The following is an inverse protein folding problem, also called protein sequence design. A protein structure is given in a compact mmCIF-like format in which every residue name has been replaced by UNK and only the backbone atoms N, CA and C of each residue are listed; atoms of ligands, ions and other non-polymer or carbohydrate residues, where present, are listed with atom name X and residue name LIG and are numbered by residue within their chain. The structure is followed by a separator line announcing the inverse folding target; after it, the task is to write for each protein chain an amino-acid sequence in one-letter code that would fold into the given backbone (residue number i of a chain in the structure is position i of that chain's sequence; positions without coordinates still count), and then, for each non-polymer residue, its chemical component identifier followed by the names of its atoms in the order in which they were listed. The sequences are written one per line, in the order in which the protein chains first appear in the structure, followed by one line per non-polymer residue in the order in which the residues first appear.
data_IF_459263439668
#
_entry.id   IF_459263439668
#
_cell.length_a   1.000
_cell.length_b   1.000
_cell.length_c   1.000
_cell.angle_alpha   90.00
_cell.angle_beta   90.00
_cell.angle_gamma   90.00
#
_symmetry.space_group_name_H-M   'P 1'
#
loop_
_entity.id
_entity.type
_entity.pdbx_description
1 polymer ?
#
# COMPACT_ATOMS: atom_id res chain seq x y z
N UNK A 1 24.25 -21.47 10.44
CA UNK A 1 24.06 -20.16 9.82
C UNK A 1 23.13 -20.11 9.07
N UNK A 2 22.43 -19.47 9.60
CA UNK A 2 20.83 -18.70 8.90
C UNK A 2 21.29 -17.74 7.30
N UNK A 3 20.83 -18.68 6.30
CA UNK A 3 20.89 -17.88 5.21
C UNK A 3 20.29 -16.54 5.29
N UNK A 4 21.36 -14.96 4.59
CA UNK A 4 21.02 -13.48 4.85
C UNK A 4 20.45 -13.39 3.75
N UNK A 5 19.24 -12.71 3.61
CA UNK A 5 18.68 -11.65 2.58
C UNK A 5 18.68 -10.42 3.00
N UNK A 6 18.79 -9.63 1.78
CA UNK A 6 18.78 -8.52 2.13
C UNK A 6 17.86 -7.74 1.31
N UNK A 7 16.91 -6.61 1.96
CA UNK A 7 15.89 -5.76 1.39
C UNK A 7 16.04 -4.27 1.45
N UNK A 8 16.03 -3.94 0.09
CA UNK A 8 16.00 -2.62 -0.44
C UNK A 8 14.70 -1.79 -0.88
N UNK A 9 14.66 -0.99 0.41
CA UNK A 9 13.20 -0.25 0.35
C UNK A 9 13.60 0.77 0.62
N UNK A 10 12.42 2.28 0.30
CA UNK A 10 12.50 3.42 1.49
C UNK A 10 11.67 4.53 0.79
N UNK A 11 11.72 5.40 2.00
CA UNK A 11 11.36 7.02 1.67
C UNK A 11 9.83 7.08 1.87
N UNK A 12 8.86 6.07 1.13
CA UNK A 12 7.23 5.90 1.34
C UNK A 12 6.68 5.24 2.16
N UNK A 13 5.32 5.06 2.49
CA UNK A 13 4.84 3.95 3.45
C UNK A 13 4.80 2.81 2.53
N UNK A 14 4.48 3.23 0.90
CA UNK A 14 4.28 2.20 -0.66
C UNK A 14 5.59 1.09 -0.55
N UNK A 15 6.82 1.66 -0.13
CA UNK A 15 8.38 0.85 -0.28
C UNK A 15 7.93 0.04 1.00
N UNK A 16 7.88 0.94 2.39
CA UNK A 16 8.60 0.14 3.18
C UNK A 16 7.67 -0.87 4.00
N UNK A 17 5.93 -0.75 3.87
CA UNK A 17 5.30 -1.39 4.88
C UNK A 17 5.16 -2.80 3.87
N UNK A 18 5.57 -2.76 2.56
CA UNK A 18 5.83 -4.62 1.89
C UNK A 18 7.22 -5.29 1.92
N UNK A 19 8.11 -4.00 2.32
CA UNK A 19 9.32 -4.22 2.48
C UNK A 19 8.96 -5.35 4.02
N UNK A 20 8.51 -4.59 4.87
CA UNK A 20 8.39 -5.08 6.30
C UNK A 20 7.61 -6.23 6.47
N UNK A 21 7.17 -6.35 5.66
CA UNK A 21 5.72 -7.72 6.09
C UNK A 21 6.55 -8.61 5.13
N UNK A 22 7.26 -8.51 4.11
CA UNK A 22 7.99 -9.83 3.24
C UNK A 22 9.45 -9.63 4.61
N UNK A 23 10.18 -9.16 5.72
CA UNK A 23 11.15 -9.14 6.26
C UNK A 23 10.87 -9.91 7.41
N UNK A 24 9.08 -10.15 7.65
CA UNK A 24 8.75 -10.77 8.82
C UNK A 24 8.29 -12.01 8.56
N UNK A 25 7.80 -12.57 7.04
CA UNK A 25 7.70 -13.99 6.73
C UNK A 25 8.83 -14.45 6.38
N UNK A 26 9.95 -13.66 5.72
CA UNK A 26 11.53 -14.23 5.74
C UNK A 26 11.84 -14.74 7.12
N UNK A 27 12.21 -14.23 8.26
CA UNK A 27 12.50 -14.17 9.43
C UNK A 27 11.95 -15.43 10.23
N UNK A 28 10.14 -15.54 9.93
CA UNK A 28 9.92 -16.56 10.20
C UNK A 28 9.89 -18.10 9.79
N UNK A 29 10.44 -18.29 8.58
CA UNK A 29 11.22 -18.98 7.74
C UNK A 29 12.61 -19.12 8.04
N UNK A 30 13.11 -18.49 9.46
CA UNK A 30 14.66 -18.80 9.70
C UNK A 30 15.76 -17.92 9.25
N UNK A 31 15.38 -16.95 8.30
CA UNK A 31 16.13 -15.97 6.85
C UNK A 31 17.12 -15.29 8.38
N UNK A 32 18.26 -14.44 7.91
CA UNK A 32 18.16 -13.53 8.82
C UNK A 32 18.47 -12.15 7.70
N UNK A 33 17.63 -11.42 8.15
CA UNK A 33 17.23 -10.21 7.18
C UNK A 33 17.57 -8.84 7.58
N UNK A 34 18.02 -8.27 6.53
CA UNK A 34 18.73 -7.01 6.62
C UNK A 34 18.22 -5.67 6.13
N UNK A 35 17.95 -4.69 5.93
CA UNK A 35 17.16 -3.70 5.19
C UNK A 35 17.86 -2.87 5.05
N UNK A 36 17.91 -2.30 3.69
CA UNK A 36 18.68 -1.14 3.20
C UNK A 36 17.67 0.07 3.10
N UNK A 37 17.87 0.86 3.48
CA UNK A 37 17.01 2.50 3.47
C UNK A 37 18.12 3.71 3.58
N UNK A 38 17.57 4.39 4.07
CA UNK A 38 17.97 5.81 3.95
C UNK A 38 17.79 6.32 5.03
N UNK A 39 18.69 7.90 5.27
CA UNK A 39 19.05 8.40 6.89
C UNK A 39 17.30 9.31 7.10
N UNK A 40 17.05 9.53 6.30
CA UNK A 40 15.72 10.53 5.93
C UNK A 40 14.26 10.05 5.46
N UNK A 41 13.86 8.62 5.49
CA UNK A 41 13.17 8.04 5.17
C UNK A 41 12.10 7.37 6.52
N UNK A 42 10.78 7.00 6.20
CA UNK A 42 9.86 6.62 7.51
C UNK A 42 10.41 4.99 7.99
N UNK A 43 11.47 4.65 6.83
CA UNK A 43 11.94 3.18 7.24
C UNK A 43 13.10 3.55 8.49
N UNK A 44 13.73 4.55 8.65
CA UNK A 44 14.23 4.70 9.81
C UNK A 44 13.46 4.91 11.36
N UNK A 45 11.93 5.01 11.39
CA UNK A 45 11.28 4.77 12.30
C UNK A 45 10.57 2.88 12.63
N UNK A 46 10.21 3.16 11.62
CA UNK A 46 9.21 1.78 10.87
C UNK A 46 10.09 0.41 11.15
N UNK A 47 11.39 0.35 10.73
CA UNK A 47 12.07 -0.96 10.25
C UNK A 47 12.56 -1.59 11.41
N UNK A 48 13.71 -0.66 12.64
CA UNK A 48 13.87 -0.82 13.97
C UNK A 48 12.68 -1.25 14.76
N UNK A 49 11.77 -0.50 14.62
CA UNK A 49 10.54 -0.73 15.19
C UNK A 49 9.99 -2.32 15.39
N UNK A 50 9.94 -2.82 13.85
CA UNK A 50 9.93 -3.94 13.69
C UNK A 50 11.16 -5.28 14.37
N UNK A 51 11.55 -4.93 14.66
CA UNK A 51 12.72 -5.65 15.17
C UNK A 51 13.97 -6.42 14.19
N UNK A 52 13.87 -5.30 12.56
CA UNK A 52 14.76 -5.58 11.92
C UNK A 52 16.08 -4.34 12.27
N UNK A 53 17.32 -5.24 11.62
CA UNK A 53 18.31 -4.53 11.72
C UNK A 53 18.03 -3.51 10.36
N UNK A 54 18.25 -2.18 10.10
CA UNK A 54 18.34 -1.06 9.03
C UNK A 54 19.72 -0.71 9.03
N UNK A 55 20.54 -0.91 7.72
CA UNK A 55 21.71 0.19 7.32
C UNK A 55 21.25 0.76 6.40
N UNK A 56 21.45 2.04 6.29
CA UNK A 56 21.39 3.25 6.00
C UNK A 56 22.53 3.30 5.18
N UNK A 57 22.29 3.95 3.62
CA UNK A 57 22.85 4.61 2.89
C UNK A 57 22.70 5.46 2.25
N UNK A 58 23.93 6.06 1.68
CA UNK A 58 23.29 7.77 1.36
C UNK A 58 21.98 8.08 0.29
N UNK A 59 21.47 8.98 0.12
CA UNK A 59 20.29 9.12 -1.25
C UNK A 59 20.71 9.53 -1.90
N UNK A 60 20.67 8.60 -2.95
CA UNK A 60 20.96 9.27 -4.65
C UNK A 60 20.12 9.59 -5.32
N UNK A 61 19.22 10.83 -5.26
CA UNK A 61 17.99 11.06 -5.75
C UNK A 61 18.23 11.59 -7.17
N UNK A 62 17.78 11.25 -8.46
CA UNK A 62 17.95 11.18 -9.59
C UNK A 62 17.34 12.97 -10.04
N UNK A 63 17.61 13.49 -10.67
CA UNK A 63 17.74 14.69 -10.56
C UNK A 63 16.54 14.88 -11.98
N UNK A 64 15.43 16.03 -11.70
CA UNK A 64 14.47 15.56 -12.39
C UNK A 64 14.18 16.48 -13.69
N UNK A 65 15.60 17.56 -13.41
CA UNK A 65 15.86 18.63 -14.34
C UNK A 65 17.15 18.76 -14.27
N UNK A 66 17.77 19.42 -15.25
CA UNK A 66 19.09 19.68 -15.14
C UNK A 66 19.90 20.59 -14.25
N UNK A 67 20.05 20.32 -13.58
CA UNK A 67 21.11 20.75 -12.18
C UNK A 67 22.46 20.80 -11.72
N UNK A 68 23.36 21.25 -11.19
CA UNK A 68 24.55 21.16 -10.53
C UNK A 68 24.77 20.04 -10.30
N UNK A 69 23.86 19.48 -9.02
CA UNK A 69 24.14 18.31 -8.89
C UNK A 69 24.27 16.82 -9.70
N UNK A 70 23.98 17.14 -11.37
CA UNK A 70 24.49 16.24 -12.06
C UNK A 70 25.92 15.86 -11.79
N UNK A 71 26.74 16.52 -11.60
CA UNK A 71 28.01 16.14 -11.66
C UNK A 71 28.30 15.89 -10.40
N UNK A 72 28.03 15.55 -9.25
CA UNK A 72 27.80 14.78 -8.27
C UNK A 72 27.45 13.40 -8.71
N UNK A 73 26.45 12.75 -9.52
CA UNK A 73 25.50 12.13 -8.90
C UNK A 73 26.85 11.06 -9.03
N UNK A 74 27.80 10.71 -10.08
CA UNK A 74 28.60 9.82 -10.35
C UNK A 74 29.43 9.20 -9.58
N UNK A 75 30.22 10.38 -8.33
CA UNK A 75 30.13 10.16 -7.72
C UNK A 75 29.57 9.55 -5.99
N UNK A 76 28.44 10.02 -6.11
CA UNK A 76 27.48 10.29 -4.84
C UNK A 76 26.65 8.30 -5.40
N UNK A 77 26.44 8.22 -6.67
CA UNK A 77 26.61 7.02 -6.70
C UNK A 77 27.18 5.48 -6.56
N UNK A 78 28.62 6.07 -6.81
CA UNK A 78 29.57 5.04 -6.76
C UNK A 78 29.67 5.03 -5.13
N UNK A 79 29.63 5.89 -4.59
CA UNK A 79 29.40 5.59 -3.05
C UNK A 79 28.50 4.75 -2.15
N UNK A 80 27.74 4.78 -2.88
CA UNK A 80 26.10 4.32 -2.39
C UNK A 80 25.91 3.18 -2.97
N UNK A 81 26.69 2.91 -4.48
CA UNK A 81 27.44 1.46 -4.45
C UNK A 81 27.85 0.69 -3.83
N UNK A 82 29.19 1.12 -3.27
CA UNK A 82 30.61 0.98 -2.51
C UNK A 82 29.58 0.41 -1.14
N UNK A 83 28.84 1.31 -0.61
CA UNK A 83 27.76 0.65 0.80
C UNK A 83 26.84 -0.30 0.67
N UNK A 84 26.57 -0.46 -0.26
CA UNK A 84 25.23 -1.70 -0.86
C UNK A 84 26.59 -2.89 -0.85
N UNK A 85 27.40 -2.56 -1.17
CA UNK A 85 28.52 -3.94 -1.59
C UNK A 85 28.68 -4.75 0.07
N UNK A 86 29.03 -3.53 0.56
CA UNK A 86 29.68 -4.31 2.08
C UNK A 86 28.26 -5.10 2.70
N UNK A 87 27.27 -4.37 2.51
CA UNK A 87 25.81 -5.12 3.54
C UNK A 87 25.55 -6.56 2.56
N UNK A 88 25.98 -6.22 1.38
CA UNK A 88 25.76 -7.56 0.88
C UNK A 88 26.86 -9.14 0.73
N UNK A 89 27.69 -8.31 1.65
CA UNK A 89 28.46 -9.39 1.54
C UNK A 89 28.39 -10.58 2.67
N UNK A 90 28.09 -11.52 1.65
CA UNK A 90 27.56 -13.56 1.89
C UNK A 90 26.01 -12.91 2.04
N UNK A 91 25.37 -12.55 1.47
CA UNK A 91 24.00 -12.29 1.12
C UNK A 91 23.14 -13.32 -0.12
N UNK A 92 22.58 -14.30 0.18
CA UNK A 92 21.76 -15.07 -0.49
C UNK A 92 21.36 -14.28 -2.14
N UNK A 93 19.93 -13.73 -1.61
CA UNK A 93 19.79 -12.65 -2.50
C UNK A 93 19.55 -11.16 -1.93
N UNK A 94 19.14 -10.33 -3.06
CA UNK A 94 19.30 -8.87 -2.72
C UNK A 94 17.01 -8.73 -3.63
N UNK A 95 16.17 -8.34 -2.33
CA UNK A 95 15.11 -8.07 -2.71
C UNK A 95 14.79 -6.67 -2.89
N UNK A 96 14.67 -5.87 -4.11
CA UNK A 96 14.44 -4.18 -4.21
C UNK A 96 13.07 -3.90 -4.45
N UNK A 97 12.15 -2.92 -3.80
CA UNK A 97 10.95 -2.85 -3.46
C UNK A 97 10.77 -1.16 -3.91
N UNK A 98 11.82 -0.99 -4.98
CA UNK A 98 12.04 0.48 -5.67
C UNK A 98 12.58 1.40 -4.76
N UNK A 99 12.22 2.87 -4.71
CA UNK A 99 13.04 4.07 -4.66
C UNK A 99 14.06 4.62 -4.41
N UNK A 100 15.01 5.33 -3.74
CA UNK A 100 16.17 5.76 -4.06
C UNK A 100 17.16 4.89 -3.77
N UNK A 101 16.87 3.81 -3.33
CA UNK A 101 18.12 3.11 -2.52
C UNK A 101 18.44 1.63 -3.70
N UNK A 102 17.27 1.66 -4.11
CA UNK A 102 16.92 -0.03 -5.28
C UNK A 102 17.89 0.43 -5.69
N UNK A 103 18.20 1.42 -6.84
CA UNK A 103 19.13 1.15 -7.83
C UNK A 103 20.38 1.18 -7.77
N UNK A 104 20.79 1.84 -6.61
CA UNK A 104 22.60 1.82 -6.36
C UNK A 104 22.20 -0.25 -5.66
N UNK A 105 21.45 -0.25 -5.14
CA UNK A 105 21.87 -1.69 -4.98
C UNK A 105 21.60 -2.85 -5.83
N UNK A 106 20.73 -2.72 -6.83
CA UNK A 106 20.77 -3.52 -7.76
C UNK A 106 22.40 -3.37 -8.55
N UNK A 107 22.55 -2.46 -8.80
CA UNK A 107 23.91 -2.14 -9.26
C UNK A 107 25.18 -3.04 -8.28
N UNK A 108 25.09 -3.24 -7.40
CA UNK A 108 25.81 -3.65 -6.14
C UNK A 108 25.87 -5.29 -6.28
N UNK A 109 24.78 -6.03 -6.19
CA UNK A 109 24.46 -7.01 -6.13
C UNK A 109 24.70 -7.64 -7.52
N UNK A 110 24.29 -6.76 -8.93
CA UNK A 110 24.88 -7.36 -10.14
C UNK A 110 26.32 -7.57 -10.57
N UNK A 111 27.43 -6.65 -9.90
CA UNK A 111 28.75 -6.86 -9.33
C UNK A 111 28.73 -7.65 -8.86
N UNK A 112 28.33 -8.35 -7.81
CA UNK A 112 28.24 -9.29 -6.57
C UNK A 112 28.27 -10.40 -6.95
N UNK A 113 27.36 -10.78 -8.35
CA UNK A 113 26.34 -11.42 -8.66
C UNK A 113 25.45 -12.50 -7.51
N UNK A 114 25.19 -11.49 -7.04
CA UNK A 114 23.98 -11.79 -5.99
C UNK A 114 22.74 -12.17 -6.85
N UNK A 115 21.47 -12.71 -6.55
CA UNK A 115 20.22 -12.95 -7.05
C UNK A 115 19.67 -11.71 -6.76
N UNK A 116 19.17 -11.14 -7.55
CA UNK A 116 18.32 -9.63 -7.40
C UNK A 116 16.50 -10.25 -7.98
N UNK A 117 15.77 -10.23 -6.84
CA UNK A 117 14.40 -10.23 -6.87
C UNK A 117 13.85 -8.60 -6.87
N UNK A 118 12.61 -8.62 -7.45
CA UNK A 118 11.87 -7.70 -7.52
C UNK A 118 10.42 -7.19 -7.06
N UNK A 119 10.07 -6.35 -6.11
CA UNK A 119 8.38 -6.23 -5.70
C UNK A 119 8.23 -5.16 -6.65
N UNK A 120 7.08 -4.93 -7.28
CA UNK A 120 6.65 -3.54 -7.78
C UNK A 120 5.69 -3.55 -7.68
N UNK A 121 4.84 -2.70 -6.56
CA UNK A 121 3.65 -2.32 -5.89
C UNK A 121 2.53 -1.50 -7.23
N UNK A 122 3.23 -0.85 -7.83
CA UNK A 122 2.40 -0.52 -8.65
C UNK A 122 2.16 -0.69 -10.45
N UNK A 123 0.69 -0.28 -10.74
CA UNK A 123 0.45 -0.76 -11.88
C UNK A 123 1.09 0.04 -12.75
N UNK A 124 1.88 1.45 -12.52
CA UNK A 124 2.97 1.74 -13.20
C UNK A 124 4.22 1.74 -13.02
N UNK A 125 5.28 0.98 -13.19
CA UNK A 125 6.06 0.25 -12.41
C UNK A 125 7.39 1.86 -12.62
N UNK A 126 7.75 1.65 -11.20
CA UNK A 126 8.94 2.77 -11.14
C UNK A 126 10.24 2.92 -11.55
N UNK A 127 10.67 3.75 -11.95
CA UNK A 127 12.13 3.78 -12.36
C UNK A 127 13.09 2.68 -11.65
N UNK A 128 13.67 2.97 -10.52
CA UNK A 128 14.23 1.65 -10.22
C UNK A 128 14.06 0.41 -10.27
N UNK A 129 13.05 -0.04 -10.50
CA UNK A 129 12.13 -1.49 -10.73
C UNK A 129 12.15 -1.68 -12.06
N UNK A 130 12.32 -0.58 -12.91
CA UNK A 130 12.28 -0.65 -14.34
C UNK A 130 13.57 -0.97 -15.00
N UNK A 131 14.48 -0.43 -14.28
CA UNK A 131 16.18 -0.85 -14.58
C UNK A 131 16.37 -2.31 -14.08
N UNK A 132 16.16 -2.17 -12.73
CA UNK A 132 16.48 -3.48 -12.21
C UNK A 132 15.87 -4.63 -12.46
N UNK A 133 15.02 -4.68 -13.35
CA UNK A 133 14.26 -6.04 -14.22
C UNK A 133 14.98 -6.43 -15.53
N UNK A 134 16.14 -5.83 -15.72
CA UNK A 134 16.76 -5.91 -16.93
C UNK A 134 18.10 -7.11 -16.04
N UNK A 135 18.29 -7.57 -15.01
CA UNK A 135 18.82 -8.39 -14.23
C UNK A 135 18.35 -9.04 -13.04
N UNK A 136 17.03 -9.15 -12.87
CA UNK A 136 16.45 -9.67 -11.80
C UNK A 136 15.95 -10.92 -12.26
N UNK A 137 16.30 -11.79 -11.06
CA UNK A 137 16.18 -13.28 -11.30
C UNK A 137 14.94 -13.83 -11.37
N UNK A 138 13.90 -13.06 -10.54
CA UNK A 138 12.36 -12.86 -10.15
C UNK A 138 11.82 -11.70 -10.04
N UNK A 139 10.48 -10.91 -10.20
CA UNK A 139 9.98 -10.20 -10.03
C UNK A 139 8.69 -10.58 -9.71
N UNK A 140 7.76 -10.20 -8.83
CA UNK A 140 6.86 -10.00 -8.12
C UNK A 140 6.46 -9.10 -8.51
N UNK A 141 5.02 -8.81 -8.87
CA UNK A 141 3.76 -8.26 -9.12
C UNK A 141 2.87 -7.93 -8.14
N UNK A 142 2.25 -6.67 -7.68
CA UNK A 142 1.24 -6.75 -7.37
C UNK A 142 -0.47 -6.86 -7.60
N UNK A 143 -0.23 -6.27 -9.44
CA UNK A 143 -1.35 -6.10 -10.47
C UNK A 143 -0.94 -6.80 -11.65
N UNK A 144 -1.86 -7.51 -12.33
CA UNK A 144 -1.43 -8.34 -13.58
C UNK A 144 -1.35 -7.25 -14.82
N UNK A 145 -1.87 -6.07 -14.63
CA UNK A 145 -2.11 -5.35 -15.85
C UNK A 145 -0.76 -4.23 -15.56
N UNK A 146 0.41 -4.84 -14.35
CA UNK A 146 1.46 -3.54 -14.43
C UNK A 146 2.76 -4.35 -15.93
N UNK A 147 2.81 -3.36 -16.98
CA UNK A 147 3.71 -3.73 -18.11
C UNK A 147 5.09 -3.78 -17.52
N UNK A 148 5.34 -5.09 -16.59
CA UNK A 148 6.99 -5.15 -16.36
C UNK A 148 7.54 -6.35 -16.26
N UNK A 149 8.10 -7.34 -16.75
CA UNK A 149 9.09 -8.64 -16.75
C UNK A 149 10.53 -8.66 -16.31
N UNK A 150 10.59 -9.92 -15.34
CA UNK A 150 12.20 -9.99 -15.44
C UNK A 150 12.43 -10.31 -16.23
N UNK A 151 13.75 -9.63 -17.39
CA UNK A 151 14.49 -10.10 -18.37
C UNK A 151 15.39 -11.20 -17.95
N UNK A 152 15.79 -11.86 -17.03
CA UNK A 152 16.66 -13.09 -16.84
C UNK A 152 15.75 -14.11 -15.44
N UNK A 153 14.71 -14.33 -15.78
CA UNK A 153 13.63 -14.53 -14.78
C UNK A 153 12.32 -14.61 -15.21
N UNK A 154 11.98 -15.52 -14.09
CA UNK A 154 10.24 -15.56 -13.63
C UNK A 154 9.84 -14.14 -13.16
N UNK A 155 8.57 -13.99 -13.65
CA UNK A 155 7.87 -12.88 -13.35
C UNK A 155 6.38 -13.45 -12.95
N UNK A 156 5.80 -13.53 -11.52
CA UNK A 156 4.53 -13.31 -10.84
C UNK A 156 3.96 -12.71 -10.42
N UNK A 157 2.64 -12.52 -10.70
CA UNK A 157 1.62 -12.17 -9.71
C UNK A 157 1.36 -12.29 -8.61
N UNK A 158 2.43 -11.76 -7.21
CA UNK A 158 2.39 -12.20 -6.23
C UNK A 158 1.00 -11.73 -5.02
N UNK A 159 0.81 -10.24 -5.68
CA UNK A 159 0.08 -9.31 -4.89
C UNK A 159 0.61 -8.55 -3.55
N UNK A 160 0.74 -7.39 -3.28
CA UNK A 160 1.09 -6.43 -2.18
C UNK A 160 1.47 -7.55 -0.85
N UNK A 161 2.68 -7.38 -0.38
CA UNK A 161 2.73 -7.53 0.63
C UNK A 161 1.73 -7.09 2.25
N UNK A 162 0.89 -7.77 2.36
CA UNK A 162 0.49 -6.61 3.34
C UNK A 162 0.49 -6.53 4.42
N UNK A 163 0.42 -5.46 5.61
CA UNK A 163 0.55 -5.16 6.91
C UNK A 163 0.01 -6.86 7.58
N UNK A 164 0.72 -6.94 8.88
CA UNK A 164 -0.23 -8.07 9.89
C UNK A 164 -1.40 -7.91 10.09
N UNK A 165 -1.65 -6.53 10.43
CA UNK A 165 -3.32 -6.49 11.09
C UNK A 165 -3.99 -6.09 10.20
N UNK A 166 -3.81 -6.44 8.84
CA UNK A 166 -4.60 -6.27 7.77
C UNK A 166 -5.12 -8.02 7.07
N UNK A 167 -3.39 -8.67 7.30
CA UNK A 167 -3.64 -10.39 6.92
C UNK A 167 -4.60 -10.94 7.73
N UNK A 168 -4.28 -10.29 8.96
CA UNK A 168 -4.94 -11.03 10.31
C UNK A 168 -6.81 -10.73 10.13
N UNK A 169 -7.04 -9.44 9.80
CA UNK A 169 -8.22 -8.97 9.80
C UNK A 169 -8.92 -9.93 8.16
N UNK A 170 -8.35 -9.77 7.80
CA UNK A 170 -8.41 -10.40 6.58
C UNK A 170 -8.74 -11.86 6.54
N UNK A 171 -7.99 -12.78 7.05
CA UNK A 171 -8.30 -14.28 7.41
C UNK A 171 -9.58 -14.08 8.50
N UNK A 172 -9.56 -13.01 9.27
CA UNK A 172 -10.78 -13.08 10.22
C UNK A 172 -12.06 -13.29 9.06
N UNK A 173 -12.04 -12.23 8.27
CA UNK A 173 -13.59 -12.03 7.77
C UNK A 173 -13.29 -12.21 6.41
N UNK A 174 -12.85 -13.87 6.01
CA UNK A 174 -13.00 -14.94 5.23
C UNK A 174 -14.09 -15.17 5.74
N UNK A 175 -15.04 -15.54 6.77
CA UNK A 175 -16.17 -16.30 7.37
C UNK A 175 -17.44 -15.11 7.46
N UNK A 176 -18.43 -15.37 7.41
CA UNK A 176 -19.38 -14.44 7.46
C UNK A 176 -19.54 -13.81 9.15
N UNK A 177 -19.70 -14.84 9.95
CA UNK A 177 -19.36 -15.04 11.16
C UNK A 177 -18.00 -14.17 11.92
N UNK A 178 -17.27 -13.99 11.60
CA UNK A 178 -16.08 -13.56 11.50
C UNK A 178 -15.90 -11.65 11.01
N UNK A 179 -16.67 -11.79 9.92
CA UNK A 179 -17.09 -10.65 9.47
C UNK A 179 -17.86 -9.63 10.52
N UNK A 180 -18.60 -10.36 11.14
CA UNK A 180 -19.51 -9.63 12.04
C UNK A 180 -18.45 -9.63 13.57
N UNK A 181 -18.13 -10.67 14.05
CA UNK A 181 -17.07 -10.57 14.95
C UNK A 181 -15.99 -9.35 14.97
N UNK A 182 -15.35 -9.24 14.02
CA UNK A 182 -14.75 -7.97 13.66
C UNK A 182 -15.25 -6.84 13.45
N UNK A 183 -15.95 -6.42 13.15
CA UNK A 183 -17.30 -5.08 13.12
C UNK A 183 -17.54 -4.99 14.52
N UNK A 184 -18.00 -5.60 15.40
CA UNK A 184 -18.79 -5.28 16.75
C UNK A 184 -17.62 -5.36 17.51
N UNK A 185 -16.34 -5.95 17.68
CA UNK A 185 -15.40 -5.63 18.15
C UNK A 185 -14.26 -3.96 18.15
N UNK A 186 -13.86 -3.52 16.84
CA UNK A 186 -13.99 -2.53 15.91
C UNK A 186 -14.66 -1.53 16.24
N UNK A 187 -16.50 -1.48 16.07
CA UNK A 187 -17.37 -0.69 16.28
C UNK A 187 -17.04 -0.38 18.16
N UNK A 188 -16.95 -1.04 18.69
CA UNK A 188 -16.83 -0.79 20.12
C UNK A 188 -15.38 -0.30 20.62
N UNK A 189 -14.13 -0.61 19.82
CA UNK A 189 -12.77 0.52 20.18
C UNK A 189 -13.39 2.18 19.62
N UNK A 190 -14.17 2.25 18.21
CA UNK A 190 -14.15 3.37 17.86
C UNK A 190 -15.78 4.05 18.30
N UNK A 191 -16.47 3.47 18.86
CA UNK A 191 -17.37 4.45 19.85
C UNK A 191 -18.41 4.94 18.72
N UNK A 192 -19.04 3.53 17.74
CA UNK A 192 -19.60 3.79 16.22
C UNK A 192 -20.71 2.73 16.47
N UNK A 193 -21.77 2.84 16.19
CA UNK A 193 -23.06 1.77 16.04
C UNK A 193 -22.42 0.61 15.13
N UNK A 194 -22.09 -1.14 15.53
CA UNK A 194 -22.02 -1.70 14.35
C UNK A 194 -23.42 -2.31 13.34
N UNK A 195 -24.63 -1.78 13.93
CA UNK A 195 -25.91 -2.34 13.09
C UNK A 195 -26.05 -1.30 12.30
N UNK A 196 -25.33 0.11 12.17
CA UNK A 196 -25.40 1.53 11.29
C UNK A 196 -24.35 1.21 9.75
N UNK A 197 -25.44 0.95 8.37
CA UNK A 197 -23.91 0.98 7.41
C UNK A 197 -23.10 2.03 7.52
N UNK A 198 -21.43 1.83 7.56
CA UNK A 198 -20.56 2.57 7.79
C UNK A 198 -19.90 3.28 6.68
N UNK A 199 -19.94 4.54 6.00
CA UNK A 199 -19.10 4.88 4.96
C UNK A 199 -17.77 5.36 5.94
N UNK A 200 -17.01 4.67 5.52
CA UNK A 200 -15.23 4.94 5.55
C UNK A 200 -14.92 6.20 4.73
N UNK A 201 -14.59 7.03 5.30
CA UNK A 201 -13.66 8.51 4.16
C UNK A 201 -12.14 8.47 4.75
N UNK A 202 -10.92 8.82 3.75
CA UNK A 202 -9.95 8.56 3.93
C UNK A 202 -9.24 8.97 2.82
N UNK A 203 -8.12 10.41 3.22
CA UNK A 203 -7.59 10.78 2.29
C UNK A 203 -6.00 10.14 2.56
N UNK A 204 -5.89 9.12 3.48
CA UNK A 204 -4.45 8.66 4.26
C UNK A 204 -3.58 9.56 4.91
N UNK A 205 -2.97 9.42 5.76
CA UNK A 205 -2.22 9.72 6.28
C UNK A 205 -2.25 11.33 6.47
N UNK A 206 -2.29 12.09 5.17
CA UNK A 206 -2.05 13.52 5.11
C UNK A 206 -3.45 14.13 4.71
N UNK A 207 -4.18 13.17 4.72
CA UNK A 207 -5.68 13.80 4.48
C UNK A 207 -6.09 14.25 2.51
N UNK A 208 -7.19 14.18 2.59
CA UNK A 208 -7.61 14.87 0.91
C UNK A 208 -8.51 16.12 1.44
N UNK A 209 -7.80 17.22 1.21
CA UNK A 209 -8.34 18.53 1.66
C UNK A 209 -10.09 18.60 0.67
N UNK A 210 -10.01 18.23 -0.54
CA UNK A 210 -11.22 17.97 -2.15
C UNK A 210 -12.08 16.92 -1.27
N UNK A 211 -11.64 15.77 -1.00
CA UNK A 211 -12.75 15.11 -0.57
C UNK A 211 -13.26 15.05 0.77
N UNK A 212 -12.55 15.76 1.71
CA UNK A 212 -13.24 16.25 2.85
C UNK A 212 -14.29 17.29 2.65
N UNK A 213 -13.99 18.26 1.82
CA UNK A 213 -14.63 19.25 1.38
C UNK A 213 -16.37 19.01 0.96
N UNK A 214 -15.96 17.72 -0.41
CA UNK A 214 -17.09 17.65 -1.46
C UNK A 214 -17.83 16.36 -0.29
N UNK A 215 -17.16 15.43 0.88
CA UNK A 215 -18.13 15.09 1.58
C UNK A 215 -19.11 15.82 2.46
N UNK A 216 -18.00 16.91 3.13
CA UNK A 216 -18.92 17.67 4.02
C UNK A 216 -19.93 18.76 3.24
N UNK A 217 -20.05 18.91 2.23
CA UNK A 217 -21.07 19.89 1.39
C UNK A 217 -22.08 18.57 1.12
N UNK A 218 -22.04 17.59 1.34
CA UNK A 218 -23.49 16.80 1.19
C UNK A 218 -23.86 16.65 2.45
N UNK A 219 -23.30 17.31 3.40
CA UNK A 219 -23.58 16.41 4.96
C UNK A 219 -24.65 16.10 5.60
N UNK A 220 -25.76 17.25 4.82
CA UNK A 220 -27.05 17.60 5.46
C UNK A 220 -28.24 16.91 4.58
N UNK A 221 -27.51 15.75 3.67
CA UNK A 221 -28.24 14.82 3.22
C UNK A 221 -28.03 13.57 3.33
N UNK A 222 -27.01 13.37 4.68
CA UNK A 222 -26.75 12.16 4.82
C UNK A 222 -27.60 11.03 5.14
N UNK A 223 -28.31 10.01 4.64
CA UNK A 223 -29.04 9.13 4.67
C UNK A 223 -29.44 8.71 6.46
N UNK A 224 -31.06 8.75 6.92
CA UNK A 224 -30.55 8.27 7.99
C UNK A 224 -30.31 6.95 8.76
N UNK A 225 -30.03 5.65 8.32
CA UNK A 225 -29.80 4.34 8.46
C UNK A 225 -27.98 4.69 8.39
N UNK A 226 -27.45 5.83 7.97
CA UNK A 226 -25.62 5.65 7.61
C UNK A 226 -25.22 6.22 8.23
N UNK A 227 -24.12 6.07 9.17
CA UNK A 227 -23.34 6.63 9.75
C UNK A 227 -22.18 7.06 8.87
N UNK A 228 -20.80 8.18 9.16
CA UNK A 228 -20.01 7.89 8.40
C UNK A 228 -18.69 8.12 9.63
N UNK A 229 -17.48 7.54 9.47
CA UNK A 229 -15.98 7.28 10.06
C UNK A 229 -15.27 8.06 8.66
N UNK A 230 -15.12 9.52 9.24
CA UNK A 230 -14.59 10.56 8.49
C UNK A 230 -12.51 10.72 9.58
N UNK A 231 -11.61 10.14 8.79
CA UNK A 231 -10.43 10.14 8.47
C UNK A 231 -9.70 11.50 7.90
N UNK A 232 -10.01 12.65 8.80
CA UNK A 232 -9.57 13.78 7.83
C UNK A 232 -8.08 14.33 7.31
N UNK A 233 -7.27 13.30 8.20
CA UNK A 233 -5.86 13.74 8.23
C UNK A 233 -5.63 14.45 8.90
N UNK A 234 -4.08 14.75 9.73
CA UNK A 234 -3.75 14.89 10.75
C UNK A 234 -3.91 16.78 10.88
N UNK A 235 -4.63 17.26 11.48
CA UNK A 235 -5.02 18.69 11.71
C UNK A 235 -5.95 19.35 10.81
N UNK A 236 -6.71 18.38 10.07
CA UNK A 236 -7.89 18.74 9.32
C UNK A 236 -9.25 18.32 9.50
N UNK A 237 -9.18 18.21 11.06
CA UNK A 237 -10.63 17.76 11.56
C UNK A 237 -11.26 19.39 11.86
N UNK A 238 -11.15 20.11 12.32
CA UNK A 238 -11.90 20.98 12.89
C UNK A 238 -12.78 21.33 11.54
N UNK A 239 -12.39 21.58 10.24
CA UNK A 239 -13.20 22.44 9.41
C UNK A 239 -14.07 21.07 9.08
N UNK A 240 -14.34 20.05 8.87
CA UNK A 240 -15.02 18.83 9.32
C UNK A 240 -16.18 19.05 10.37
N UNK A 241 -15.40 18.93 11.59
CA UNK A 241 -16.38 18.37 12.69
C UNK A 241 -17.28 20.17 12.57
N UNK A 242 -16.65 21.26 11.98
CA UNK A 242 -17.70 22.46 11.91
C UNK A 242 -18.92 22.24 11.30
N UNK A 243 -18.50 21.60 10.18
CA UNK A 243 -19.44 21.47 8.98
C UNK A 243 -20.95 20.73 9.34
N UNK A 244 -20.30 19.22 9.65
CA UNK A 244 -21.35 18.42 10.61
C UNK A 244 -21.84 18.64 11.35
N UNK A 245 -21.27 19.92 12.30
CA UNK A 245 -22.26 20.03 13.16
C UNK A 245 -23.56 21.33 12.56
N UNK A 246 -23.16 21.63 11.69
CA UNK A 246 -24.06 23.18 11.09
C UNK A 246 -24.78 22.06 10.57
N UNK A 247 -24.31 20.88 10.06
CA UNK A 247 -25.34 20.17 9.76
C UNK A 247 -26.31 19.75 9.66
N UNK A 248 -26.21 19.28 11.43
CA UNK A 248 -27.36 18.59 12.41
C UNK A 248 -26.45 17.08 12.40
N UNK A 249 -25.90 16.69 11.68
CA UNK A 249 -25.43 15.16 11.50
C UNK A 249 -24.22 14.65 12.63
N UNK A 250 -23.43 15.34 13.67
CA UNK A 250 -22.70 15.09 14.08
C UNK A 250 -22.68 14.02 14.93
N UNK A 251 -24.27 13.36 15.59
CA UNK A 251 -24.12 12.47 16.11
C UNK A 251 -24.22 11.07 15.48
N UNK A 252 -24.35 11.05 13.84
CA UNK A 252 -23.84 9.85 12.98
C UNK A 252 -22.51 10.14 11.97
N UNK A 253 -21.97 10.93 12.75
CA UNK A 253 -20.46 11.63 11.73
C UNK A 253 -19.64 11.77 12.39
N UNK A 254 -18.55 10.46 12.46
CA UNK A 254 -17.87 10.26 13.60
C UNK A 254 -16.52 11.00 12.69
N UNK A 255 -15.88 11.94 13.41
CA UNK A 255 -14.56 12.93 13.14
C UNK A 255 -13.36 12.50 13.80
N UNK A 256 -12.16 12.17 13.03
CA UNK A 256 -11.00 12.08 13.56
C UNK A 256 -10.00 12.11 12.75
N UNK A 257 -8.55 12.93 12.81
CA UNK A 257 -7.85 13.94 12.58
C UNK A 257 -6.71 12.57 11.74
N UNK A 258 -6.40 11.56 12.79
CA UNK A 258 -5.74 10.41 12.46
C UNK A 258 -5.80 8.99 13.13
N UNK A 259 -5.80 7.99 12.56
CA UNK A 259 -6.82 6.82 13.43
C UNK A 259 -4.95 6.11 13.39
N UNK A 260 -4.46 5.60 14.16
CA UNK A 260 -3.40 4.14 14.14
C UNK A 260 -3.86 2.67 13.68
N UNK A 261 -5.22 2.53 14.44
CA UNK A 261 -5.39 0.95 13.78
C UNK A 261 -6.59 1.34 12.76
N UNK A 262 -5.93 1.40 11.64
CA UNK A 262 -6.74 1.68 10.48
C UNK A 262 -7.67 0.16 10.02
N UNK A 263 -6.97 -1.19 10.29
CA UNK A 263 -7.62 -2.23 10.78
C UNK A 263 -9.24 -1.68 11.26
N UNK A 264 -9.32 -1.34 12.16
CA UNK A 264 -10.86 -1.31 12.83
C UNK A 264 -11.32 -0.43 12.19
N UNK A 265 -11.34 0.81 11.38
CA UNK A 265 -11.78 1.55 10.81
C UNK A 265 -12.16 0.69 9.53
N UNK A 266 -11.44 -0.09 8.88
CA UNK A 266 -11.99 -0.96 7.61
C UNK A 266 -12.73 -2.17 7.75
N UNK A 267 -12.42 -2.80 9.36
CA UNK A 267 -13.55 -3.46 9.45
C UNK A 267 -15.33 -3.31 9.92
N UNK A 268 -15.40 -1.91 10.38
CA UNK A 268 -16.84 -1.65 9.86
C UNK A 268 -17.32 -1.24 8.67
N UNK A 269 -16.25 -1.07 7.72
CA UNK A 269 -16.67 0.05 6.35
C UNK A 269 -17.44 -1.04 5.65
N UNK A 270 -18.58 -0.20 5.05
CA UNK A 270 -19.53 -1.17 3.86
C UNK A 270 -18.68 -0.36 2.67
N UNK A 271 -18.27 0.99 2.39
CA UNK A 271 -18.19 1.50 1.74
C UNK A 271 -16.89 2.65 2.18
N UNK A 272 -15.70 2.09 0.91
CA UNK A 272 -14.57 3.17 0.89
C UNK A 272 -14.26 4.50 0.39
N UNK A 273 -14.52 5.64 0.87
CA UNK A 273 -14.32 6.80 -0.44
C UNK A 273 -12.50 6.85 0.21
N UNK A 274 -11.64 7.21 -0.74
CA UNK A 274 -10.26 7.13 -0.53
C UNK A 274 -9.56 7.34 -1.91
N UNK A 275 -8.20 7.48 -1.47
CA UNK A 275 -7.19 7.63 -2.73
C UNK A 275 -6.99 6.31 -3.19
N UNK A 276 -6.34 5.72 -4.36
CA UNK A 276 -6.08 4.63 -4.73
C UNK A 276 -4.34 4.81 -5.08
N UNK A 277 -3.74 4.54 -4.16
CA UNK A 277 -2.54 4.29 -3.79
C UNK A 277 -2.51 2.57 -3.77
N UNK A 278 -1.27 2.77 -3.99
CA UNK A 278 -1.25 0.98 -4.36
C UNK A 278 -1.28 0.27 -3.32
N UNK A 279 -1.12 0.29 -1.77
CA UNK A 279 -1.31 -0.45 -0.91
C UNK A 279 -2.68 -0.01 -0.07
N UNK A 280 -2.86 0.85 -0.28
CA UNK A 280 -4.65 0.85 -0.05
C UNK A 280 -5.79 0.55 -1.07
N UNK A 281 -5.67 0.07 -2.47
CA UNK A 281 -5.69 -0.58 -3.46
C UNK A 281 -5.52 -2.46 -2.98
N UNK A 282 -4.70 -2.78 -3.03
CA UNK A 282 -4.36 -3.81 -2.43
C UNK A 282 -5.60 -4.52 -0.76
N UNK A 283 -4.85 -3.70 0.06
CA UNK A 283 -6.01 -3.46 1.54
C UNK A 283 -7.15 -4.13 1.16
N UNK A 284 -8.18 -2.72 0.23
CA UNK A 284 -9.62 -2.81 0.05
C UNK A 284 -10.11 -4.21 -0.86
N UNK A 285 -9.05 -4.60 -1.70
CA UNK A 285 -9.52 -5.94 -2.46
C UNK A 285 -9.02 -7.13 -1.77
N UNK A 286 -7.84 -7.60 -0.55
CA UNK A 286 -7.91 -8.28 0.23
C UNK A 286 -9.01 -8.39 1.12
N UNK A 287 -9.60 -6.76 1.31
CA UNK A 287 -10.94 -7.11 2.31
C UNK A 287 -12.24 -7.29 2.10
N UNK A 288 -12.49 -7.17 0.60
CA UNK A 288 -13.52 -7.33 -0.21
C UNK A 288 -14.29 -6.01 0.15
N UNK A 289 -13.75 -4.48 0.46
CA UNK A 289 -14.35 -3.76 0.60
C UNK A 289 -14.36 -2.81 -0.72
N UNK A 290 -15.87 -2.25 -1.23
CA UNK A 290 -16.51 -1.89 -2.37
C UNK A 290 -15.67 -0.37 -1.76
N UNK A 291 -15.21 0.52 -3.46
CA UNK A 291 -14.84 1.43 -2.85
C UNK A 291 -14.94 2.52 -3.78
N UNK A 292 -14.73 3.99 -3.94
CA UNK A 292 -15.13 4.95 -4.45
C UNK A 292 -13.66 5.75 -4.64
N UNK A 293 -13.17 5.65 -5.63
CA UNK A 293 -11.18 5.88 -5.91
C UNK A 293 -11.33 7.42 -6.21
N UNK A 294 -10.52 8.07 -5.39
CA UNK A 294 -10.29 9.29 -6.29
C UNK A 294 -9.37 9.23 -6.47
N UNK A 295 -8.43 9.43 -7.14
CA UNK A 295 -7.08 9.23 -7.64
C UNK A 295 -6.17 10.66 -7.52
N UNK A 296 -5.21 10.56 -6.59
CA UNK A 296 -3.90 11.71 -6.73
C UNK A 296 -4.43 12.57 -7.84
N UNK A 297 -4.61 13.55 -7.91
CA UNK A 297 -4.88 14.57 -9.33
C UNK A 297 -2.44 14.81 -9.73
N UNK A 298 -2.18 14.94 -8.61
CA UNK A 298 -0.40 15.01 -9.43
C UNK A 298 -0.17 13.94 -9.34
N UNK A 299 1.35 13.94 -9.97
CA UNK A 299 2.15 12.39 -10.22
C UNK A 299 2.45 11.92 -11.37
N UNK A 300 2.33 11.27 -11.97
CA UNK A 300 2.76 10.51 -12.67
C UNK A 300 0.99 9.56 -13.49
N UNK A 301 0.10 9.39 -12.72
CA UNK A 301 -0.76 9.07 -13.06
C UNK A 301 -1.59 7.71 -12.35
N UNK A 302 -0.37 7.22 -11.63
CA UNK A 302 -0.34 5.83 -11.05
C UNK A 302 -1.26 5.27 -10.32
N UNK A 303 -1.75 6.33 -9.99
CA UNK A 303 -3.24 5.87 -8.55
C UNK A 303 -4.23 5.20 -9.48
N UNK A 304 -4.18 5.96 -11.01
CA UNK A 304 -5.54 5.55 -11.38
C UNK A 304 -5.74 3.99 -12.12
N UNK A 305 -4.13 4.03 -12.70
CA UNK A 305 -3.82 2.40 -13.04
C UNK A 305 -3.97 1.72 -11.96
N UNK A 306 -3.54 1.67 -10.78
CA UNK A 306 -3.65 0.87 -9.63
C UNK A 306 -5.39 0.64 -9.03
N UNK A 307 -6.34 1.19 -9.49
CA UNK A 307 -7.88 1.18 -9.06
C UNK A 307 -8.19 0.60 -10.22
N UNK A 308 -7.73 0.23 -11.78
CA UNK A 308 -7.38 0.05 -13.00
C UNK A 308 -8.60 -1.36 -12.97
N UNK A 309 -8.12 -2.69 -12.36
CA UNK A 309 -8.26 -3.62 -12.47
C UNK A 309 -9.84 -3.87 -10.91
N UNK A 310 -9.30 -3.48 -10.15
CA UNK A 310 -10.67 -3.05 -8.94
C UNK A 310 -12.06 -2.43 -9.65
N UNK A 311 -11.92 -1.57 -10.54
CA UNK A 311 -13.07 -0.77 -11.44
C UNK A 311 -13.27 -2.12 -12.01
N UNK A 312 -12.61 -2.73 -13.38
CA UNK A 312 -12.79 -3.44 -13.95
C UNK A 312 -13.92 -4.23 -14.15
N UNK A 313 -13.86 -4.94 -12.56
CA UNK A 313 -14.56 -6.23 -12.35
C UNK A 313 -15.70 -5.36 -11.39
N UNK A 314 -16.15 -4.54 -10.94
CA UNK A 314 -17.21 -3.75 -10.84
C UNK A 314 -17.21 -3.61 -8.73
N UNK A 315 -16.01 -4.07 -8.46
CA UNK A 315 -15.62 -4.06 -6.72
C UNK A 315 -15.44 -2.01 -6.40
N UNK A 316 -15.50 -1.41 -7.38
CA UNK A 316 -15.07 0.12 -7.51
C UNK A 316 -15.80 1.25 -8.25
N UNK A 317 -15.93 2.30 -7.68
CA UNK A 317 -15.96 3.32 -8.54
C UNK A 317 -14.49 4.54 -8.94
N UNK A 318 -14.53 4.36 -9.96
CA UNK A 318 -13.45 5.85 -10.07
C UNK A 318 -13.76 6.97 -10.63
N UNK A 319 -13.64 8.31 -9.71
CA UNK A 319 -14.63 9.33 -9.82
C UNK A 319 -12.71 10.34 -10.30
N UNK A 320 -12.75 11.10 -11.13
CA UNK A 320 -11.94 12.32 -11.05
C UNK A 320 -11.86 13.47 -9.17
N UNK A 321 -10.86 13.85 -9.32
CA UNK A 321 -10.68 14.84 -8.59
C UNK A 321 -11.41 16.31 -8.14
N UNK A 322 -11.18 16.61 -9.56
CA UNK A 322 -12.50 17.64 -9.93
C UNK A 322 -13.79 17.50 -9.78
N UNK A 323 -14.20 16.29 -10.12
CA UNK A 323 -15.23 15.78 -10.43
C UNK A 323 -16.11 15.32 -9.03
N UNK A 324 -15.31 14.88 -7.95
CA UNK A 324 -15.77 14.83 -6.80
C UNK A 324 -16.30 16.24 -6.08
N UNK A 325 -17.71 16.28 -5.80
CA UNK A 325 -18.43 17.46 -5.17
C UNK A 325 -19.58 16.88 -4.59
N UNK A 326 -20.42 18.15 -4.04
CA UNK A 326 -22.04 17.57 -2.76
C UNK A 326 -22.83 16.33 -4.06
N UNK A 327 -23.51 17.12 -5.15
CA UNK A 327 -24.19 16.11 -6.25
C UNK A 327 -23.60 15.08 -6.67
N UNK A 328 -22.51 14.94 -6.94
CA UNK A 328 -21.72 13.41 -7.24
C UNK A 328 -21.80 12.64 -5.64
N UNK A 329 -21.45 12.78 -4.37
CA UNK A 329 -21.64 12.44 -3.53
C UNK A 329 -23.40 12.22 -3.28
N UNK A 330 -24.32 12.84 -3.67
CA UNK A 330 -25.72 12.59 -3.56
C UNK A 330 -26.50 11.42 -4.45
N UNK A 331 -25.87 11.68 -5.78
CA UNK A 331 -26.42 11.01 -6.64
C UNK A 331 -25.61 9.73 -7.02
N UNK A 332 -24.59 9.58 -6.06
CA UNK A 332 -23.54 8.22 -6.60
C UNK A 332 -23.24 7.57 -5.63
N UNK A 333 -22.52 8.11 -4.49
CA UNK A 333 -22.12 7.71 -3.26
C UNK A 333 -23.52 6.85 -1.99
N UNK A 334 -24.12 8.25 -1.82
CA UNK A 334 -24.87 8.10 -0.55
C UNK A 334 -26.20 6.95 -1.32
N UNK A 335 -26.05 6.91 -2.29
CA UNK A 335 -27.54 5.81 -2.77
C UNK A 335 -26.52 4.08 -2.60
N UNK A 336 -25.75 4.07 -3.04
CA UNK A 336 -24.94 2.59 -2.67
C UNK A 336 -25.05 2.35 -1.49
N UNK A 337 -25.28 2.73 -0.26
CA UNK A 337 -25.33 2.42 0.77
C UNK A 337 -26.86 1.93 1.26
N UNK A 338 -26.78 0.59 1.79
CA UNK A 338 -27.92 -0.25 1.80
C UNK A 338 -28.44 -0.91 0.90
N UNK A 339 -27.58 -0.76 -1.02
CA UNK A 339 -28.49 -1.37 -2.30
C UNK A 339 -27.73 -2.85 -2.12
N UNK A 340 -28.38 -3.31 -3.12
CA UNK A 340 -27.85 -4.46 -3.80
C UNK A 340 -26.89 -4.41 -4.61
N UNK A 341 -26.40 -3.38 -5.00
CA UNK A 341 -25.16 -2.81 -6.27
C UNK A 341 -24.06 -2.49 -4.88
N UNK A 342 -24.02 -2.35 -3.70
CA UNK A 342 -23.14 -2.23 -2.81
C UNK A 342 -22.34 -3.67 -2.67
N UNK A 343 -23.66 -4.92 -2.66
CA UNK A 343 -22.91 -5.89 -2.29
C UNK A 343 -23.09 -6.80 -3.31
N UNK A 344 -23.09 -6.41 -4.40
CA UNK A 344 -22.68 -6.64 -5.90
C UNK A 344 -21.29 -6.35 -5.82
N UNK A 345 -20.64 -4.97 -5.42
CA UNK A 345 -19.86 -4.81 -5.36
C UNK A 345 -18.63 -5.11 -4.23
N UNK A 346 -19.27 -5.99 -3.38
CA UNK A 346 -18.38 -6.71 -2.25
C UNK A 346 -18.15 -7.97 -2.82
N UNK A 347 -18.83 -8.74 -3.44
CA UNK A 347 -19.25 -9.59 -3.97
C UNK A 347 -17.32 -9.75 -4.62
N UNK A 348 -17.47 -8.75 -5.46
CA UNK A 348 -16.63 -8.16 -6.64
C UNK A 348 -15.50 -7.86 -6.46
N UNK A 349 -14.94 -7.70 -5.63
CA UNK A 349 -14.30 -7.07 -4.38
C UNK A 349 -13.56 -8.73 -3.82
N UNK A 350 -13.99 -9.14 -3.33
CA UNK A 350 -13.70 -10.57 -2.78
C UNK A 350 -13.23 -10.93 -3.56
N UNK A 351 -13.83 -11.57 -5.02
CA UNK A 351 -12.96 -11.99 -6.01
C UNK A 351 -12.05 -11.96 -6.14
N UNK A 352 -11.13 -11.00 -6.27
CA UNK A 352 -10.16 -10.16 -6.52
C UNK A 352 -8.73 -10.28 -5.04
N UNK A 353 -9.66 -11.04 -4.08
CA UNK A 353 -8.35 -10.84 -3.20
C UNK A 353 -7.25 -11.75 -3.22
N UNK A 354 -6.15 -10.92 -2.56
CA UNK A 354 -4.95 -11.70 -2.44
C UNK A 354 -3.95 -11.49 -1.37
N UNK A 355 -4.63 -11.78 -0.18
CA UNK A 355 -4.00 -11.78 1.46
C UNK A 355 -2.63 -12.05 1.22
N UNK A 356 -2.28 -12.79 0.57
CA UNK A 356 -1.22 -14.21 1.25
C UNK A 356 -0.10 -13.35 0.38
N UNK A 357 -0.20 -12.00 0.14
CA UNK A 357 1.11 -11.75 -0.69
C UNK A 357 2.60 -11.74 -0.52
N UNK A 358 2.79 -11.58 0.85
CA UNK A 358 3.75 -11.80 1.66
C UNK A 358 4.40 -13.13 1.39
N UNK A 359 3.64 -14.32 1.62
CA UNK A 359 3.82 -15.79 1.41
C UNK A 359 4.28 -16.31 0.26
N UNK A 360 3.51 -15.33 -1.04
CA UNK A 360 3.83 -16.22 -2.13
C UNK A 360 4.78 -15.38 -2.63
N UNK A 361 5.12 -13.78 -2.30
CA UNK A 361 7.12 -13.42 -2.44
C UNK A 361 7.76 -14.11 -1.65
N UNK A 362 7.84 -14.58 -0.49
CA UNK A 362 8.71 -15.56 0.22
C UNK A 362 8.31 -16.29 -0.72
N UNK A 363 7.70 -17.55 -1.26
CA UNK A 363 8.10 -18.68 -2.03
C UNK A 363 8.55 -18.40 -3.53
N UNK A 364 8.62 -17.18 -4.22
CA UNK A 364 8.93 -16.92 -5.19
C UNK A 364 10.85 -16.55 -4.98
N UNK A 365 11.38 -15.77 -3.90
CA UNK A 365 12.12 -15.42 -3.15
C UNK A 365 13.13 -16.92 -2.78
N UNK A 366 12.74 -18.27 -2.28
CA UNK A 366 12.93 -19.20 -1.93
C UNK A 366 13.23 -20.42 -3.45
N UNK A 367 12.19 -20.06 -4.34
CA UNK A 367 12.27 -20.99 -5.30
C UNK A 367 13.67 -20.25 -6.22
N UNK A 368 13.34 -19.18 -6.16
CA UNK A 368 14.72 -18.63 -6.77
C UNK A 368 15.79 -18.86 -6.49
N UNK A 369 16.19 -19.43 -5.30
CA UNK A 369 17.56 -19.29 -3.83
C UNK A 369 17.73 -21.08 -4.75
N UNK A 370 16.75 -21.89 -4.53
CA UNK A 370 16.84 -23.25 -4.51
C UNK A 370 17.08 -23.58 -6.25
N UNK A 371 16.43 -22.79 -7.41
CA UNK A 371 16.78 -23.13 -8.73
C UNK A 371 18.05 -22.84 -8.99
N UNK A 372 18.69 -22.26 -8.63
CA UNK A 372 20.22 -21.97 -8.49
C UNK A 372 21.42 -22.98 -8.20
N UNK A 373 20.61 -23.31 -7.03
CA UNK A 373 21.78 -24.44 -6.26
C UNK A 373 21.29 -25.89 -6.98
N UNK A 374 20.24 -25.97 -7.72
CA UNK A 374 20.14 -27.27 -8.84
C UNK A 374 21.21 -26.79 -9.95
N UNK A 375 21.16 -25.89 -10.57
CA UNK A 375 22.29 -25.75 -11.79
C UNK A 375 23.60 -25.91 -11.39
N UNK A 376 24.18 -25.75 -10.40
CA UNK A 376 25.92 -25.93 -10.04
C UNK A 376 26.30 -26.84 -9.57
#
# INVERSE_FOLDING_TARGET
MSEKIVLAGGGTAGHVNPLLATALELRSRGYEVVALGTKQGLETSLVPGAGIELVTIERVPLPRKPSLQFFSLPRRMKQAIAQCRSVLQGAQALVGFGGYVSTPAYLAARKMDVPIIIHEQNARPGLANRVGARWASALGLTFPSTPLIAKQGITEVTGLPLRPAIQELAATRSSEEGRLVAREQAASRLGIDPKMETLLITGGSLGALNVNRAMIAAAAQLPPNVQVLHLTGKGKDQEVSQAVSAAGVAQRWHVIDYLSTMEDALAVADLVVCRSGAGTVAEMTALGLPCVYVPLPIGNGEQKLNAADHVAHGGALLVADSDLNAHYVCEKIFPLLGSTELQQMAQASRALAQPDGALKLADLIESTLHGKKAEK
#
